data_IF_101805769621
#
_entry.id   IF_101805769621
#
_cell.length_a   1.000
_cell.length_b   1.000
_cell.length_c   1.000
_cell.angle_alpha   90.00
_cell.angle_beta   90.00
_cell.angle_gamma   90.00
#
_symmetry.space_group_name_H-M   'P 1'
#
loop_
_entity.id
_entity.type
_entity.pdbx_description
1 polymer ?
#
# COMPACT_ATOMS: atom_id res chain seq x y z
N UNK A 1 -12.34 1.51 -35.65
CA UNK A 1 -12.64 2.61 -35.57
C UNK A 1 -11.25 2.35 -33.93
N UNK A 2 -10.75 3.05 -33.73
CA UNK A 2 -10.24 4.55 -33.97
C UNK A 2 -11.11 5.38 -32.63
N UNK A 3 -10.58 6.28 -32.34
CA UNK A 3 -9.75 6.89 -31.37
C UNK A 3 -9.34 7.41 -29.81
N UNK A 4 -8.50 7.83 -29.34
CA UNK A 4 -7.23 7.97 -29.69
C UNK A 4 -5.97 7.91 -28.23
N UNK A 5 -5.01 7.61 -27.90
CA UNK A 5 -4.13 8.01 -26.75
C UNK A 5 -3.75 9.00 -26.08
N UNK A 6 -2.99 9.59 -24.93
CA UNK A 6 -2.77 10.15 -24.43
C UNK A 6 -3.67 10.33 -23.15
N UNK A 7 -3.44 10.84 -21.79
CA UNK A 7 -2.17 11.87 -21.09
C UNK A 7 -1.44 11.32 -20.02
N UNK A 8 -0.35 12.11 -19.77
CA UNK A 8 0.01 12.50 -18.29
C UNK A 8 1.12 11.61 -18.13
N UNK A 9 2.48 11.98 -18.21
CA UNK A 9 3.36 12.27 -17.84
C UNK A 9 3.48 13.06 -16.47
N UNK A 10 2.79 12.36 -15.61
CA UNK A 10 2.88 13.40 -14.21
C UNK A 10 3.90 12.65 -13.26
N UNK A 11 5.13 13.24 -13.21
CA UNK A 11 6.27 12.87 -12.54
C UNK A 11 5.65 12.73 -10.92
N UNK A 12 5.74 11.83 -10.40
CA UNK A 12 5.23 11.48 -8.92
C UNK A 12 6.29 12.53 -8.34
N UNK A 13 5.53 13.03 -7.41
CA UNK A 13 6.53 13.80 -6.24
C UNK A 13 7.52 12.63 -5.81
N UNK A 14 8.64 12.83 -5.49
CA UNK A 14 9.49 11.56 -5.26
C UNK A 14 9.50 11.28 -3.53
N UNK A 15 8.11 10.69 -3.23
CA UNK A 15 7.21 10.29 -1.63
C UNK A 15 8.89 9.26 -1.81
N UNK A 16 9.50 9.60 -0.80
CA UNK A 16 10.43 8.43 -0.65
C UNK A 16 10.08 7.16 -0.17
N UNK A 17 9.50 6.10 -0.20
CA UNK A 17 8.95 4.47 -0.75
C UNK A 17 10.07 4.40 0.14
N UNK A 18 9.85 3.26 1.38
CA UNK A 18 10.43 2.52 1.79
C UNK A 18 10.47 1.19 1.17
N UNK A 19 11.91 0.54 1.29
CA UNK A 19 11.59 -0.71 0.16
C UNK A 19 10.84 -1.54 0.51
N UNK A 20 10.17 -2.49 -0.21
CA UNK A 20 8.87 -3.03 -0.61
C UNK A 20 7.57 -2.72 0.11
N UNK A 21 6.96 -1.52 0.31
CA UNK A 21 6.24 -1.04 0.69
C UNK A 21 5.48 -1.06 -0.48
N UNK A 22 3.54 -2.08 0.01
CA UNK A 22 2.32 -1.89 -1.29
C UNK A 22 2.09 -0.23 -1.54
N UNK A 23 2.10 -0.70 -2.95
CA UNK A 23 1.27 0.38 -4.29
C UNK A 23 0.10 0.04 -3.90
N UNK A 24 -0.99 1.12 -3.71
CA UNK A 24 -2.38 1.76 -3.34
C UNK A 24 -3.03 2.31 -5.16
N UNK A 25 -4.03 1.93 -5.75
CA UNK A 25 -4.07 2.38 -6.78
C UNK A 25 -5.08 3.80 -6.77
N UNK A 26 -4.77 4.32 -5.98
CA UNK A 26 -5.41 5.87 -5.16
C UNK A 26 -4.84 7.37 -6.31
N UNK A 27 -5.90 8.10 -6.39
CA UNK A 27 -5.66 9.54 -6.46
C UNK A 27 -4.74 10.29 -6.11
N UNK A 28 -4.17 11.22 -6.50
CA UNK A 28 -3.69 12.32 -5.51
C UNK A 28 -4.61 13.12 -4.22
N UNK A 29 -5.56 12.17 -4.80
CA UNK A 29 -6.27 13.61 -3.58
C UNK A 29 -7.47 12.27 -2.56
N UNK A 30 -7.07 11.49 -2.76
CA UNK A 30 -7.89 10.58 -1.48
C UNK A 30 -7.44 10.04 -0.71
N UNK A 31 -8.01 9.89 0.50
CA UNK A 31 -7.35 9.54 1.93
C UNK A 31 -7.62 8.04 1.95
N UNK A 32 -6.45 7.61 2.28
CA UNK A 32 -6.61 6.06 3.04
C UNK A 32 -6.16 5.64 4.25
N UNK A 33 -5.73 6.65 5.22
CA UNK A 33 -5.74 6.75 6.91
C UNK A 33 -6.87 6.18 7.84
N UNK A 34 -7.96 6.29 7.35
CA UNK A 34 -9.20 5.94 8.08
C UNK A 34 -10.22 4.73 7.01
N UNK A 35 -9.33 3.81 6.71
CA UNK A 35 -9.83 2.87 6.29
C UNK A 35 -9.91 2.08 7.66
N UNK A 36 -11.31 0.71 7.47
CA UNK A 36 -11.00 0.14 8.40
C UNK A 36 -9.87 -1.32 8.43
N UNK A 37 -9.69 -1.99 9.83
CA UNK A 37 -9.00 -2.88 9.99
C UNK A 37 -9.17 -4.09 10.11
N UNK A 38 -8.92 -5.01 9.39
CA UNK A 38 -9.08 -5.97 8.95
C UNK A 38 -7.94 -7.27 9.02
N UNK A 39 -7.61 -8.63 8.40
CA UNK A 39 -6.47 -9.38 8.07
C UNK A 39 -5.65 -9.40 7.32
N UNK A 40 -4.45 -9.78 7.75
CA UNK A 40 -3.36 -9.50 6.51
C UNK A 40 -2.81 -10.63 6.75
N UNK A 41 -2.90 -11.66 5.39
CA UNK A 41 -2.34 -12.61 5.66
C UNK A 41 -1.05 -12.73 4.91
N UNK A 42 0.48 -13.62 5.15
CA UNK A 42 1.27 -13.47 4.30
C UNK A 42 1.34 -14.97 3.49
N UNK A 43 1.13 -14.39 1.93
CA UNK A 43 1.68 -15.40 0.89
C UNK A 43 2.49 -16.34 0.97
N UNK A 44 3.60 -15.92 1.59
CA UNK A 44 5.26 -17.01 1.81
C UNK A 44 5.14 -17.69 2.58
N UNK A 45 4.54 -17.49 3.82
CA UNK A 45 4.66 -18.40 4.98
C UNK A 45 3.05 -18.54 5.70
N UNK A 46 2.33 -18.00 5.25
CA UNK A 46 0.70 -18.40 6.00
C UNK A 46 0.40 -17.59 7.06
N UNK A 47 1.93 -16.96 7.28
CA UNK A 47 1.30 -15.64 8.62
C UNK A 47 -0.18 -15.12 8.21
N UNK A 48 -0.67 -15.48 9.53
CA UNK A 48 -2.19 -14.42 9.34
C UNK A 48 -1.98 -13.22 10.99
N UNK A 49 -2.53 -12.34 10.68
CA UNK A 49 -2.83 -11.27 11.88
C UNK A 49 -3.80 -10.04 11.34
N UNK A 50 -4.18 -9.27 12.42
CA UNK A 50 -4.89 -8.36 12.70
C UNK A 50 -4.59 -7.26 12.24
N UNK A 51 -4.91 -6.24 11.48
CA UNK A 51 -4.51 -5.29 10.85
C UNK A 51 -4.96 -4.66 9.50
N UNK A 52 -4.21 -4.31 8.67
CA UNK A 52 -4.00 -4.20 7.33
C UNK A 52 -2.68 -3.52 6.68
N UNK A 53 -2.74 -3.75 5.33
CA UNK A 53 -2.01 -3.61 4.59
C UNK A 53 -0.79 -2.38 4.54
N UNK A 54 0.34 -1.82 4.73
CA UNK A 54 0.51 -0.50 4.58
C UNK A 54 0.43 -0.14 3.41
N UNK A 55 -0.02 0.51 2.79
CA UNK A 55 0.01 1.89 1.44
C UNK A 55 0.13 2.89 1.95
N UNK A 56 1.07 3.77 1.24
CA UNK A 56 1.52 5.26 0.94
C UNK A 56 0.38 5.85 0.87
N UNK A 57 -0.36 7.00 1.68
CA UNK A 57 -1.20 8.31 1.49
C UNK A 57 -0.85 8.93 0.73
N UNK A 58 -1.11 9.76 -0.29
CA UNK A 58 -1.11 10.94 -0.95
C UNK A 58 -1.21 12.13 -0.40
N UNK A 59 -2.18 12.09 0.61
CA UNK A 59 -2.47 13.37 1.04
C UNK A 59 -1.43 13.40 2.73
N UNK A 60 -1.15 12.63 3.57
CA UNK A 60 -0.65 12.55 4.58
C UNK A 60 0.77 11.58 4.26
N UNK A 61 1.85 11.96 3.82
CA UNK A 61 2.57 10.79 2.99
C UNK A 61 3.87 10.82 4.65
N UNK A 62 3.39 11.19 5.75
CA UNK A 62 4.53 10.98 6.68
C UNK A 62 3.97 10.15 7.95
N UNK A 63 2.25 10.02 7.70
CA UNK A 63 1.47 9.80 8.83
C UNK A 63 1.94 7.90 9.00
N UNK A 64 1.97 7.19 10.03
CA UNK A 64 2.18 5.75 10.31
C UNK A 64 1.17 5.27 11.18
N UNK A 65 0.60 4.26 11.15
CA UNK A 65 -0.46 3.62 11.89
C UNK A 65 0.15 2.23 12.28
N UNK A 66 -0.25 2.16 13.84
CA UNK A 66 0.81 0.90 14.56
C UNK A 66 0.43 -0.10 14.31
N UNK A 67 -1.22 -0.85 13.34
CA UNK A 67 -1.51 -1.81 12.34
C UNK A 67 -1.25 -1.86 10.67
N UNK A 68 -0.44 -0.94 11.08
CA UNK A 68 0.08 -1.06 9.14
C UNK A 68 1.19 -2.09 9.11
N UNK A 69 1.15 -2.86 8.53
CA UNK A 69 1.96 -3.92 8.14
C UNK A 69 2.91 -3.85 7.02
N UNK A 70 3.89 -3.51 7.11
CA UNK A 70 5.24 -3.17 5.49
C UNK A 70 5.26 -4.25 5.20
N UNK A 71 5.84 -5.03 6.51
CA UNK A 71 6.36 -6.32 5.86
C UNK A 71 5.82 -7.63 7.14
N UNK A 72 5.66 -8.66 6.43
CA UNK A 72 5.69 -10.05 7.54
C UNK A 72 6.08 -9.81 7.95
N UNK A 73 5.77 -9.92 9.92
CA UNK A 73 6.51 -10.17 11.44
C UNK A 73 7.05 -11.81 11.44
N UNK A 74 6.69 -12.62 10.87
CA UNK A 74 7.51 -13.76 10.72
C UNK A 74 8.64 -14.09 10.06
N UNK A 75 8.67 -13.77 8.68
CA UNK A 75 9.49 -13.90 7.49
C UNK A 75 9.74 -12.97 7.01
N UNK A 76 9.45 -11.90 7.23
CA UNK A 76 10.12 -10.24 6.51
C UNK A 76 10.00 -10.18 5.08
N UNK A 77 9.05 -10.89 4.66
CA UNK A 77 8.57 -10.91 3.21
C UNK A 77 7.66 -9.19 2.95
N UNK A 78 7.83 -8.82 2.00
CA UNK A 78 7.79 -7.01 1.91
C UNK A 78 6.02 -7.38 1.37
N UNK A 79 5.55 -6.28 1.41
CA UNK A 79 4.27 -5.79 1.73
C UNK A 79 3.31 -5.81 0.47
N UNK A 80 3.71 -5.99 -0.93
CA UNK A 80 3.16 -6.56 -2.10
C UNK A 80 3.41 -8.22 -1.94
N UNK A 81 3.34 -9.01 -1.28
CA UNK A 81 3.61 -10.43 -0.57
C UNK A 81 2.62 -10.57 0.65
N UNK A 82 1.81 -9.15 1.11
CA UNK A 82 0.53 -9.68 1.82
C UNK A 82 -0.61 -9.33 1.01
N UNK A 83 -1.82 -10.35 1.44
CA UNK A 83 -2.92 -9.94 1.32
C UNK A 83 -3.92 -9.52 2.71
N UNK A 84 -4.68 -8.63 1.92
CA UNK A 84 -5.97 -7.67 2.79
C UNK A 84 -7.21 -8.31 3.09
N UNK A 85 -7.77 -8.73 4.17
CA UNK A 85 -9.37 -9.75 3.83
C UNK A 85 -9.71 -8.80 4.71
#
# INVERSE_FOLDING_TARGET
>A
MYFNSKFGNRNPMRMARGRGIAQSNLSSNECLCNRPHGFVLCNVCGYLTKGRVRYFCPIHPQTIFLLDIAQCPQCKSYGFMLSEY
#
